data_IF_750892954666
#
_entry.id   IF_750892954666
#
_cell.length_a   1.000
_cell.length_b   1.000
_cell.length_c   1.000
_cell.angle_alpha   90.00
_cell.angle_beta   90.00
_cell.angle_gamma   90.00
#
_symmetry.space_group_name_H-M   'P 1'
#
loop_
_entity.id
_entity.type
_entity.pdbx_description
1 polymer ?
#
# COMPACT_ATOMS: atom_id res chain seq x y z
N UNK A 1 10.35 11.42 23.42
CA UNK A 1 10.51 10.46 24.63
C UNK A 1 8.71 9.80 24.51
N UNK A 2 8.00 10.68 24.96
CA UNK A 2 6.72 10.83 25.24
C UNK A 2 5.92 9.93 23.84
N UNK A 3 6.04 10.41 22.55
CA UNK A 3 5.65 9.94 21.17
C UNK A 3 6.00 8.43 21.04
N UNK A 4 7.42 8.11 21.68
CA UNK A 4 8.05 7.03 21.72
C UNK A 4 7.49 5.77 22.34
N UNK A 5 6.75 6.27 23.72
CA UNK A 5 6.26 5.48 24.54
C UNK A 5 5.15 5.09 23.86
N UNK A 6 4.25 6.00 23.82
CA UNK A 6 2.57 5.79 22.80
C UNK A 6 3.06 5.05 21.64
N UNK A 7 4.19 4.99 20.56
CA UNK A 7 3.98 4.01 19.56
C UNK A 7 4.48 2.76 20.08
N UNK A 8 5.13 2.28 21.18
CA UNK A 8 5.09 1.18 21.60
C UNK A 8 4.18 0.58 22.03
N UNK A 9 3.33 1.53 22.96
CA UNK A 9 2.36 0.92 23.68
C UNK A 9 1.01 0.36 22.95
N UNK A 10 0.71 0.84 21.81
CA UNK A 10 0.10 1.12 20.02
C UNK A 10 0.71 -0.59 20.12
N UNK A 11 1.48 -0.67 19.53
CA UNK A 11 2.72 -1.91 19.18
C UNK A 11 2.43 -3.08 20.20
N UNK A 12 2.39 -2.75 21.16
CA UNK A 12 1.98 -3.55 22.27
C UNK A 12 0.72 -4.55 22.18
N UNK A 13 -0.54 -3.57 22.31
CA UNK A 13 -1.66 -3.67 22.07
C UNK A 13 -2.10 -4.73 20.59
N UNK A 14 -1.33 -3.91 19.54
CA UNK A 14 -1.43 -4.31 17.81
C UNK A 14 -0.67 -6.11 18.20
N UNK A 15 -0.24 -5.94 18.69
CA UNK A 15 0.82 -7.83 18.73
C UNK A 15 0.52 -8.63 19.41
N UNK A 16 -0.83 -8.35 20.26
CA UNK A 16 -1.76 -9.08 21.03
C UNK A 16 -2.84 -9.57 20.40
N UNK A 17 -3.29 -8.41 19.76
CA UNK A 17 -4.98 -8.67 18.68
C UNK A 17 -4.67 -8.99 17.55
N UNK A 18 -3.67 -9.08 16.78
CA UNK A 18 -3.34 -9.51 15.39
C UNK A 18 -2.52 -10.01 15.56
N UNK A 19 -2.42 -11.66 15.67
CA UNK A 19 -1.22 -12.38 15.67
C UNK A 19 -0.52 -13.32 14.47
N UNK A 20 -0.58 -12.09 13.13
CA UNK A 20 0.04 -12.18 12.01
C UNK A 20 1.31 -11.69 11.96
N UNK A 21 2.74 -12.22 10.90
CA UNK A 21 3.68 -11.85 11.11
C UNK A 21 4.26 -10.64 10.82
N UNK A 22 3.05 -9.51 10.35
CA UNK A 22 3.54 -8.48 10.13
C UNK A 22 3.00 -7.29 10.45
N UNK A 23 3.23 -6.00 10.17
CA UNK A 23 2.67 -5.05 10.93
C UNK A 23 3.46 -3.60 10.24
N UNK A 24 2.35 -2.95 9.57
CA UNK A 24 2.31 -1.55 8.51
C UNK A 24 2.22 -0.79 9.46
N UNK A 25 3.92 0.09 9.46
CA UNK A 25 3.73 1.46 10.26
C UNK A 25 3.47 2.59 9.46
N UNK A 26 3.12 2.68 8.28
CA UNK A 26 2.98 3.87 7.86
C UNK A 26 3.78 4.09 6.98
N UNK A 27 4.00 5.73 7.30
CA UNK A 27 5.26 6.33 6.78
C UNK A 27 4.90 7.73 5.70
N UNK A 28 4.19 7.56 5.42
CA UNK A 28 3.69 8.54 3.85
C UNK A 28 3.13 10.05 4.55
N UNK A 29 3.49 10.50 3.31
CA UNK A 29 3.53 12.40 3.67
C UNK A 29 3.94 13.15 4.76
N UNK A 30 4.91 12.63 5.53
CA UNK A 30 5.36 13.04 6.85
C UNK A 30 6.05 14.51 6.28
N UNK A 31 5.48 15.48 6.96
CA UNK A 31 6.24 16.98 6.28
C UNK A 31 7.40 17.43 7.20
N UNK A 32 8.38 17.24 6.57
CA UNK A 32 9.86 17.78 7.70
C UNK A 32 10.17 19.57 7.75
N UNK A 33 9.65 20.25 7.18
CA UNK A 33 9.44 21.05 6.69
C UNK A 33 9.42 22.10 8.33
N UNK A 34 8.79 21.61 9.48
CA UNK A 34 8.71 21.82 11.00
C UNK A 34 10.03 21.04 11.40
N UNK A 35 10.31 20.27 11.54
CA UNK A 35 11.88 19.41 11.63
C UNK A 35 13.17 20.79 11.32
N UNK A 36 12.78 21.03 10.17
CA UNK A 36 14.01 21.86 9.41
C UNK A 36 14.10 23.20 10.60
N UNK A 37 13.47 23.36 10.70
CA UNK A 37 13.33 25.04 11.98
C UNK A 37 13.47 24.47 12.92
N UNK A 38 13.49 23.70 13.88
CA UNK A 38 13.68 22.75 14.82
C UNK A 38 14.84 22.72 15.20
N UNK A 39 15.36 23.20 16.35
CA UNK A 39 16.99 22.94 17.04
C UNK A 39 16.98 21.50 17.61
N UNK A 40 16.12 20.98 17.84
CA UNK A 40 16.57 20.10 18.49
C UNK A 40 16.32 18.75 17.59
N UNK A 41 15.76 19.15 16.63
CA UNK A 41 16.04 18.11 15.31
C UNK A 41 16.95 18.61 14.63
N UNK A 42 17.58 19.49 14.57
CA UNK A 42 18.90 19.62 13.92
C UNK A 42 20.30 18.93 14.96
N UNK A 43 20.04 19.12 15.94
CA UNK A 43 21.25 18.66 17.03
C UNK A 43 21.15 16.96 16.90
N UNK A 44 19.68 16.32 16.95
CA UNK A 44 19.37 14.78 16.86
C UNK A 44 20.27 14.30 15.34
N UNK A 45 19.43 15.56 14.39
CA UNK A 45 20.04 14.82 12.96
C UNK A 45 21.66 14.95 13.23
N UNK A 46 22.65 15.62 13.70
CA UNK A 46 23.51 15.97 12.93
C UNK A 46 24.38 14.97 14.66
N UNK A 47 23.69 14.38 15.52
CA UNK A 47 24.05 13.04 16.29
C UNK A 47 23.91 12.01 15.80
N UNK A 48 23.04 11.39 15.07
CA UNK A 48 22.74 10.27 14.23
C UNK A 48 24.11 10.26 13.03
N UNK A 49 24.49 11.63 12.58
CA UNK A 49 25.83 11.54 11.54
C UNK A 49 24.60 11.69 10.44
N UNK A 50 23.71 12.55 10.15
CA UNK A 50 23.69 12.61 8.88
C UNK A 50 22.76 14.18 8.36
N UNK A 51 22.58 14.48 7.23
CA UNK A 51 21.97 15.64 6.82
C UNK A 51 20.93 15.90 6.24
N UNK A 52 19.91 14.36 6.11
CA UNK A 52 18.94 14.11 5.40
C UNK A 52 17.67 14.15 6.82
N UNK A 53 16.97 15.24 6.36
CA UNK A 53 15.79 14.85 7.34
C UNK A 53 15.05 14.00 7.43
N UNK A 54 14.50 13.33 6.44
CA UNK A 54 14.31 12.03 6.22
C UNK A 54 14.61 11.20 7.53
N UNK A 55 15.74 11.28 7.50
CA UNK A 55 16.65 10.10 8.19
C UNK A 55 15.90 10.04 9.72
N UNK A 56 15.65 11.06 10.13
CA UNK A 56 14.80 11.13 11.78
C UNK A 56 13.59 9.93 11.88
N UNK A 57 13.09 10.42 10.70
CA UNK A 57 12.05 9.27 10.45
C UNK A 57 12.43 8.05 10.41
N UNK A 58 13.80 7.74 9.36
CA UNK A 58 14.08 6.51 9.62
C UNK A 58 14.75 6.18 11.00
N UNK A 59 15.61 7.01 11.91
CA UNK A 59 15.82 6.91 13.01
C UNK A 59 14.33 6.28 14.16
N UNK A 60 13.53 7.27 13.88
CA UNK A 60 12.29 6.69 15.07
C UNK A 60 12.12 4.92 14.28
N UNK A 61 11.85 5.09 13.30
CA UNK A 61 11.07 3.29 12.49
C UNK A 61 12.52 2.43 13.19
N UNK A 62 13.77 2.90 13.22
CA UNK A 62 14.57 1.95 13.93
C UNK A 62 14.93 1.44 15.51
N UNK A 63 14.33 2.68 16.40
CA UNK A 63 13.74 2.32 17.40
C UNK A 63 12.86 1.61 17.78
N UNK A 64 11.69 1.66 16.98
CA UNK A 64 10.37 0.64 16.88
C UNK A 64 10.91 -0.88 16.49
N UNK A 65 11.59 -0.98 15.59
CA UNK A 65 12.10 -2.39 15.02
C UNK A 65 12.80 -2.86 16.53
N UNK A 66 13.97 -2.20 17.28
CA UNK A 66 14.65 -2.59 17.99
C UNK A 66 13.78 -2.61 18.72
N UNK A 67 12.34 -2.38 19.10
CA UNK A 67 12.06 -3.05 20.06
C UNK A 67 11.34 -3.54 19.98
N UNK A 68 10.77 -4.01 18.90
CA UNK A 68 9.66 -5.35 18.33
C UNK A 68 10.81 -6.43 18.32
N UNK A 69 11.94 -6.38 18.56
CA UNK A 69 13.12 -7.35 18.86
C UNK A 69 13.27 -8.01 19.76
N UNK A 70 12.92 -6.86 20.58
CA UNK A 70 13.19 -7.40 22.02
C UNK A 70 11.77 -8.31 23.00
N UNK A 71 10.75 -8.26 21.75
CA UNK A 71 9.68 -8.95 22.06
C UNK A 71 9.82 -11.13 22.09
N UNK A 72 9.04 -11.46 23.11
CA UNK A 72 8.79 -13.14 22.55
C UNK A 72 8.42 -12.88 21.17
N UNK A 73 9.16 -14.14 20.45
CA UNK A 73 8.95 -14.65 19.05
C UNK A 73 8.26 -14.84 18.51
N UNK A 74 6.62 -15.15 19.36
CA UNK A 74 5.31 -14.81 18.86
C UNK A 74 4.38 -13.37 18.73
N UNK A 75 5.08 -12.57 19.45
CA UNK A 75 4.98 -10.80 19.16
C UNK A 75 6.17 -10.33 18.06
N UNK A 76 7.12 -11.02 17.71
CA UNK A 76 8.15 -10.34 16.62
C UNK A 76 7.04 -10.16 15.42
N UNK A 77 7.65 -9.12 14.65
CA UNK A 77 6.74 -8.64 13.28
C UNK A 77 7.74 -8.13 12.38
N UNK A 78 7.63 -8.69 11.19
CA UNK A 78 8.06 -7.81 10.12
C UNK A 78 7.54 -6.36 9.55
N UNK A 79 8.14 -5.95 9.39
CA UNK A 79 7.76 -3.98 9.20
C UNK A 79 7.38 -4.15 7.42
N UNK A 80 6.27 -3.47 7.71
CA UNK A 80 5.84 -2.67 6.63
C UNK A 80 5.58 -0.98 6.35
N UNK A 81 6.05 -0.65 5.75
CA UNK A 81 6.19 0.90 5.40
C UNK A 81 5.64 1.04 3.69
N UNK A 82 5.39 2.71 4.05
CA UNK A 82 5.40 3.42 2.64
C UNK A 82 6.39 3.34 1.83
N UNK A 83 6.21 3.93 0.68
CA UNK A 83 7.64 3.96 -0.10
C UNK A 83 8.62 5.22 0.32
N UNK A 84 7.82 6.16 1.04
CA UNK A 84 8.56 7.01 1.25
C UNK A 84 9.59 6.59 2.66
N UNK A 85 9.39 5.55 2.88
CA UNK A 85 10.49 5.39 3.88
C UNK A 85 12.16 5.00 3.14
N UNK A 86 11.88 5.38 1.50
CA UNK A 86 12.96 4.50 0.33
C UNK A 86 13.61 6.31 -0.10
N UNK A 87 12.97 7.24 0.73
CA UNK A 87 13.93 8.98 0.87
C UNK A 87 14.45 8.95 2.05
N UNK A 88 15.12 7.82 3.10
CA UNK A 88 15.44 8.56 4.02
C UNK A 88 17.02 6.42 3.88
N UNK A 89 17.98 6.94 4.52
CA UNK A 89 19.23 5.96 5.14
C UNK A 89 18.47 4.80 5.39
N UNK A 90 17.80 3.93 4.82
CA UNK A 90 16.92 2.15 4.75
C UNK A 90 18.35 1.62 5.47
N UNK A 91 19.10 2.12 4.73
CA UNK A 91 20.37 1.15 5.41
C UNK A 91 20.53 0.34 7.03
N UNK A 92 19.95 1.43 7.77
CA UNK A 92 19.85 1.21 9.38
C UNK A 92 18.92 0.26 9.86
N UNK A 93 17.64 0.10 8.93
CA UNK A 93 16.54 -1.08 8.92
C UNK A 93 16.63 -2.27 8.93
N UNK A 94 17.87 -2.51 7.91
CA UNK A 94 18.61 -3.83 6.94
C UNK A 94 17.39 -3.97 5.96
N UNK A 95 17.44 -5.07 5.12
CA UNK A 95 16.54 -5.28 4.09
C UNK A 95 15.59 -6.29 4.70
N UNK A 96 14.85 -6.79 5.97
CA UNK A 96 13.97 -7.43 6.47
C UNK A 96 12.70 -6.39 6.81
N UNK A 97 12.76 -5.29 5.73
CA UNK A 97 11.64 -4.89 6.07
C UNK A 97 10.55 -5.28 4.49
N UNK A 98 9.75 -4.73 4.26
CA UNK A 98 8.66 -4.91 3.26
C UNK A 98 8.52 -3.36 2.76
N UNK A 99 8.14 -2.46 1.73
CA UNK A 99 7.75 -1.94 1.28
C UNK A 99 6.64 -1.73 0.39
N UNK A 100 5.77 -0.87 0.39
CA UNK A 100 4.36 -0.69 0.01
C UNK A 100 4.86 0.43 -0.71
N UNK A 101 4.30 0.00 -2.38
CA UNK A 101 4.59 0.57 -3.75
C UNK A 101 3.30 1.26 -4.00
N UNK A 102 3.25 2.93 -3.53
CA UNK A 102 1.85 3.51 -3.98
C UNK A 102 2.04 4.62 -4.75
N UNK A 103 3.19 5.96 -4.70
CA UNK A 103 3.39 6.73 -5.83
C UNK A 103 4.85 6.36 -6.33
N UNK A 104 4.51 6.22 -7.39
CA UNK A 104 5.75 5.74 -8.49
C UNK A 104 5.74 4.52 -8.00
N UNK A 105 4.92 3.81 -8.12
CA UNK A 105 4.94 2.18 -7.24
C UNK A 105 6.26 1.42 -7.80
N UNK A 106 6.54 1.43 -9.58
CA UNK A 106 6.93 0.60 -10.12
C UNK A 106 8.42 0.57 -9.88
N UNK A 107 8.60 1.85 -9.99
CA UNK A 107 10.11 2.58 -9.65
C UNK A 107 10.53 2.29 -8.22
N UNK A 108 9.50 2.58 -7.44
CA UNK A 108 9.89 2.26 -6.06
C UNK A 108 9.99 0.88 -5.48
N UNK A 109 9.14 0.17 -6.08
CA UNK A 109 8.97 -1.79 -5.68
C UNK A 109 10.53 -1.90 -6.32
N UNK A 110 10.96 -1.54 -7.53
CA UNK A 110 12.33 -2.19 -8.30
C UNK A 110 13.44 -1.42 -7.29
N UNK A 111 13.47 0.20 -7.16
CA UNK A 111 14.91 0.34 -5.74
C UNK A 111 14.65 -0.32 -4.99
N UNK A 112 13.26 -0.58 -4.15
CA UNK A 112 12.89 -1.42 -2.79
C UNK A 112 13.96 -2.77 -3.19
N UNK A 113 14.14 -3.80 -4.18
CA UNK A 113 14.24 -5.07 -4.76
C UNK A 113 16.12 -4.94 -4.91
N UNK A 114 16.01 -3.32 -5.69
CA UNK A 114 17.89 -3.98 -5.58
C UNK A 114 18.94 -3.17 -4.34
N UNK A 115 18.18 -2.94 -3.29
CA UNK A 115 18.80 -3.03 -1.54
C UNK A 115 17.78 -4.49 -1.03
N UNK A 116 17.44 -5.46 -1.59
CA UNK A 116 17.17 -6.45 -1.09
C UNK A 116 15.96 -6.77 0.14
N UNK A 117 14.94 -5.49 -0.15
CA UNK A 117 13.67 -5.23 0.58
C UNK A 117 12.51 -5.97 -0.34
N UNK A 118 11.71 -6.54 0.51
CA UNK A 118 10.23 -7.18 -0.44
C UNK A 118 9.65 -5.88 -0.83
N UNK A 119 8.71 -5.81 -1.45
CA UNK A 119 7.97 -5.17 -2.26
C UNK A 119 6.48 -5.45 -2.88
N UNK A 120 5.18 -4.44 -2.11
CA UNK A 120 3.89 -4.96 -2.17
C UNK A 120 3.56 -3.76 -2.91
N UNK A 121 3.22 -3.77 -4.63
CA UNK A 121 2.39 -2.96 -5.24
C UNK A 121 1.04 -2.69 -5.25
N UNK A 122 0.89 -1.36 -4.70
CA UNK A 122 -0.23 -0.43 -4.22
C UNK A 122 -0.43 0.79 -4.98
N UNK A 123 -0.31 0.08 -6.77
CA UNK A 123 0.04 1.90 -7.45
C UNK A 123 -1.34 2.61 -6.86
N UNK A 124 -0.96 4.14 -6.67
CA UNK A 124 -2.34 4.86 -6.73
C UNK A 124 -2.88 4.75 -7.98
N UNK A 125 -1.91 4.85 -8.90
CA UNK A 125 -3.07 4.34 -10.10
C UNK A 125 -2.64 2.93 -10.79
N UNK A 126 -3.23 2.10 -10.82
CA UNK A 126 -4.92 2.04 -10.82
C UNK A 126 -5.64 1.62 -9.72
N UNK A 127 -4.89 1.86 -8.42
CA UNK A 127 -5.52 0.72 -7.61
C UNK A 127 -5.92 1.12 -6.67
N UNK A 128 -5.89 2.62 -6.33
CA UNK A 128 -7.27 3.21 -5.15
C UNK A 128 -8.10 3.35 -5.68
N UNK A 129 -8.87 2.51 -5.77
CA UNK A 129 -10.11 1.74 -6.11
C UNK A 129 -11.78 2.43 -5.41
N UNK A 130 -11.02 3.93 -4.66
CA UNK A 130 -12.06 4.84 -4.04
C UNK A 130 -12.15 5.67 -5.22
N UNK A 131 -11.74 5.77 -5.89
CA UNK A 131 -12.17 6.65 -6.87
C UNK A 131 -12.97 6.64 -7.99
N UNK A 132 -13.44 7.37 -9.29
CA UNK A 132 -14.39 7.04 -10.23
C UNK A 132 -13.70 5.89 -10.91
N UNK A 133 -14.92 4.67 -11.22
CA UNK A 133 -15.06 3.90 -12.12
C UNK A 133 -15.52 4.39 -13.39
N UNK A 134 -16.03 5.28 -13.66
CA UNK A 134 -16.69 5.96 -15.00
C UNK A 134 -16.58 7.42 -15.61
N UNK A 135 -16.87 7.78 -16.79
CA UNK A 135 -17.47 8.73 -16.48
C UNK A 135 -18.67 9.06 -16.32
N UNK A 136 -19.51 8.46 -16.31
CA UNK A 136 -21.02 8.72 -16.45
C UNK A 136 -21.28 9.70 -15.36
N UNK A 137 -22.34 10.67 -15.30
CA UNK A 137 -22.70 11.68 -14.30
C UNK A 137 -23.04 10.98 -13.36
N UNK A 138 -23.73 10.04 -13.14
CA UNK A 138 -23.87 9.29 -11.88
C UNK A 138 -23.17 8.44 -10.78
N UNK A 139 -21.95 8.78 -11.52
CA UNK A 139 -20.76 8.21 -10.40
C UNK A 139 -20.86 8.76 -9.27
N UNK A 140 -20.63 8.60 -7.90
CA UNK A 140 -20.69 8.92 -6.63
C UNK A 140 -19.70 10.10 -6.23
N UNK A 141 -19.40 10.48 -5.29
CA UNK A 141 -18.10 11.58 -4.65
C UNK A 141 -17.29 10.63 -4.63
N UNK A 142 -16.64 11.00 -4.62
CA UNK A 142 -15.02 10.21 -4.69
C UNK A 142 -14.06 10.69 -4.70
N UNK A 143 -12.70 10.51 -4.24
CA UNK A 143 -11.84 10.63 -4.23
C UNK A 143 -10.71 11.24 -4.94
N UNK A 144 -10.07 12.57 -5.35
CA UNK A 144 -9.64 12.63 -6.67
C UNK A 144 -10.25 13.09 -8.09
N UNK A 145 -9.78 13.29 -8.90
CA UNK A 145 -10.06 13.84 -10.02
C UNK A 145 -10.26 12.70 -11.34
N UNK A 146 -9.34 11.61 -10.70
CA UNK A 146 -9.26 10.29 -11.69
C UNK A 146 -10.11 9.64 -12.17
N UNK A 147 -10.38 8.62 -13.14
CA UNK A 147 -11.28 7.93 -13.38
C UNK A 147 -10.47 6.34 -13.69
N UNK A 148 -10.49 5.04 -12.65
CA UNK A 148 -9.75 4.38 -12.80
C UNK A 148 -10.60 3.20 -12.86
N UNK A 149 -10.91 3.18 -14.55
CA UNK A 149 -11.78 2.08 -15.10
C UNK A 149 -11.46 0.75 -14.74
N UNK A 150 -12.47 -0.20 -14.83
CA UNK A 150 -12.13 -1.62 -14.54
C UNK A 150 -10.58 -2.22 -15.83
N UNK A 151 -11.10 -1.62 -17.05
CA UNK A 151 -10.23 -2.40 -17.74
C UNK A 151 -8.23 -1.69 -17.32
N UNK A 152 -8.68 -0.33 -16.85
CA UNK A 152 -7.26 -0.25 -16.27
C UNK A 152 -6.36 -0.93 -15.46
N UNK A 153 -7.44 -1.02 -14.35
CA UNK A 153 -7.10 -1.86 -13.05
C UNK A 153 -6.89 -3.77 -13.93
N UNK A 154 -7.29 -3.95 -14.41
CA UNK A 154 -7.11 -5.54 -15.25
C UNK A 154 -5.32 -5.04 -16.17
N UNK A 155 -5.81 -4.47 -16.91
CA UNK A 155 -4.33 -3.95 -17.72
C UNK A 155 -2.82 -3.67 -17.02
N UNK A 156 -3.23 -3.81 -15.41
CA UNK A 156 -1.68 -3.24 -15.02
C UNK A 156 -1.14 -4.42 -15.14
N UNK A 157 0.08 -4.00 -14.72
CA UNK A 157 0.72 -5.23 -15.21
C UNK A 157 2.30 -5.14 -13.54
N UNK A 158 2.02 -6.08 -13.19
CA UNK A 158 2.86 -6.04 -11.61
C UNK A 158 4.30 -5.93 -12.26
N UNK A 159 4.44 -7.25 -12.66
CA UNK A 159 5.95 -7.13 -13.20
C UNK A 159 6.58 -6.60 -14.59
N UNK A 160 5.88 -6.03 -15.20
CA UNK A 160 6.36 -5.40 -16.26
C UNK A 160 8.27 -4.26 -15.79
N UNK A 161 8.44 -4.94 -16.97
CA UNK A 161 10.15 -4.15 -16.74
C UNK A 161 11.14 -4.29 -15.44
N UNK A 162 10.55 -5.65 -15.20
CA UNK A 162 11.23 -6.31 -13.82
C UNK A 162 12.38 -6.91 -14.41
N UNK A 163 13.13 -7.02 -13.66
CA UNK A 163 14.62 -8.24 -14.19
C UNK A 163 14.51 -9.27 -13.11
N UNK A 164 14.22 -10.04 -14.10
CA UNK A 164 14.26 -11.42 -13.45
C UNK A 164 14.74 -12.09 -11.98
N UNK A 165 16.13 -11.66 -11.66
CA UNK A 165 16.43 -11.46 -10.93
C UNK A 165 15.70 -10.59 -9.73
N UNK A 166 15.05 -9.77 -9.62
CA UNK A 166 14.44 -9.24 -9.20
C UNK A 166 13.08 -9.53 -8.36
N UNK A 167 12.44 -10.16 -9.40
CA UNK A 167 10.88 -10.56 -9.13
C UNK A 167 10.80 -11.26 -8.33
N UNK A 168 11.59 -12.31 -7.41
CA UNK A 168 11.67 -12.96 -6.19
C UNK A 168 11.15 -11.80 -5.00
N UNK A 169 11.43 -10.67 -5.08
CA UNK A 169 10.97 -9.76 -4.09
C UNK A 169 10.07 -9.25 -4.56
N UNK A 170 8.96 -9.33 -5.56
CA UNK A 170 7.49 -8.47 -5.11
C UNK A 170 6.96 -9.80 -4.89
N UNK A 171 6.20 -9.51 -3.55
CA UNK A 171 5.56 -10.37 -3.21
C UNK A 171 3.75 -10.45 -3.30
N UNK A 172 3.36 -9.26 -4.52
CA UNK A 172 2.22 -9.26 -4.67
C UNK A 172 1.80 -7.89 -5.10
N UNK A 173 0.39 -7.86 -5.35
CA UNK A 173 -0.74 -6.52 -5.14
C UNK A 173 -1.64 -6.41 -4.43
N UNK A 174 -1.49 -5.20 -4.30
CA UNK A 174 -2.71 -4.57 -3.12
C UNK A 174 -3.65 -3.27 -3.39
N UNK A 175 -4.80 -3.26 -3.52
CA UNK A 175 -5.80 -2.72 -3.64
C UNK A 175 -6.23 -1.76 -2.71
N UNK A 176 -6.13 -0.23 -2.71
CA UNK A 176 -6.57 0.86 -1.32
C UNK A 176 -8.02 1.41 -1.28
N UNK A 177 -8.78 1.54 -0.48
CA UNK A 177 -9.90 1.97 -0.47
C UNK A 177 -9.92 2.44 0.67
N UNK A 178 -9.94 4.12 0.48
CA UNK A 178 -9.81 5.16 0.98
C UNK A 178 -11.39 5.67 1.99
N UNK A 179 -11.49 5.96 2.85
CA UNK A 179 -13.42 6.28 2.87
C UNK A 179 -14.10 7.38 2.95
N UNK A 180 -12.87 8.19 3.05
CA UNK A 180 -13.04 9.75 3.43
C UNK A 180 -14.52 10.24 2.88
N UNK A 181 -14.70 9.78 1.44
CA UNK A 181 -16.12 10.15 0.81
C UNK A 181 -17.19 9.30 0.32
N UNK A 182 -17.13 7.88 1.49
CA UNK A 182 -18.27 6.93 0.95
C UNK A 182 -18.84 7.41 2.62
N UNK A 183 -20.37 7.77 2.16
CA UNK A 183 -21.07 8.25 3.25
C UNK A 183 -22.19 6.73 3.59
N UNK A 184 -22.41 5.78 2.09
CA UNK A 184 -22.79 4.57 2.09
C UNK A 184 -22.48 3.68 1.77
N UNK A 185 -23.00 2.30 2.55
CA UNK A 185 -22.63 0.81 2.02
C UNK A 185 -22.54 0.04 0.84
N UNK A 186 -23.20 1.17 0.08
CA UNK A 186 -23.36 1.08 -0.97
C UNK A 186 -22.86 1.72 -1.82
N UNK A 187 -22.52 3.19 -1.85
CA UNK A 187 -21.06 3.66 -2.41
C UNK A 187 -20.05 2.72 -2.17
N UNK A 188 -19.95 2.09 -1.07
CA UNK A 188 -18.34 1.42 -1.03
C UNK A 188 -18.12 0.22 -1.89
N UNK A 189 -19.82 -0.21 -2.23
CA UNK A 189 -19.80 -1.60 -2.69
C UNK A 189 -19.34 -1.15 -4.76
N UNK A 190 -20.11 -0.06 -4.61
CA UNK A 190 -20.23 0.07 -6.31
C UNK A 190 -18.85 0.57 -6.50
N UNK A 191 -18.08 1.49 -5.29
CA UNK A 191 -16.58 1.91 -5.88
C UNK A 191 -15.71 0.01 -5.98
N UNK A 192 -15.56 -0.25 -5.10
CA UNK A 192 -14.81 -1.54 -4.96
C UNK A 192 -15.92 -2.44 -6.37
N UNK A 193 -16.66 -2.38 -6.59
CA UNK A 193 -17.09 -3.91 -7.55
C UNK A 193 -17.19 -3.54 -9.33
N UNK A 194 -16.64 -3.92 -9.47
CA UNK A 194 -15.61 -5.22 -10.13
C UNK A 194 -14.76 -4.86 -10.05
N UNK A 195 -14.08 -3.71 -9.75
CA UNK A 195 -12.46 -4.14 -10.24
C UNK A 195 -11.57 -4.47 -9.14
N UNK A 196 -12.43 -4.66 -8.08
CA UNK A 196 -11.52 -5.78 -6.96
C UNK A 196 -10.96 -7.52 -7.80
N UNK A 197 -12.61 -7.89 -8.29
CA UNK A 197 -11.77 -8.70 -9.46
C UNK A 197 -10.33 -8.68 -9.98
N UNK A 198 -10.63 -7.48 -11.22
CA UNK A 198 -9.70 -7.25 -11.57
C UNK A 198 -8.40 -6.82 -10.95
N UNK A 199 -8.21 -6.46 -9.66
CA UNK A 199 -6.86 -6.79 -9.07
C UNK A 199 -6.49 -8.16 -8.70
N UNK A 200 -7.41 -8.81 -8.19
CA UNK A 200 -7.60 -10.13 -7.77
C UNK A 200 -6.76 -10.88 -9.06
N UNK A 201 -7.30 -11.25 -10.48
CA UNK A 201 -6.76 -11.54 -11.70
C UNK A 201 -5.31 -11.20 -11.85
N UNK A 202 -5.69 -9.78 -11.33
CA UNK A 202 -3.78 -9.02 -12.06
C UNK A 202 -2.57 -10.01 -11.40
N UNK A 203 -3.13 -9.86 -9.78
CA UNK A 203 -2.14 -10.76 -8.57
C UNK A 203 -2.56 -12.13 -8.85
N UNK A 204 -3.20 -13.49 -9.22
CA UNK A 204 -2.86 -14.70 -9.43
C UNK A 204 -2.77 -14.80 -10.77
N UNK A 205 -3.18 -14.40 -11.99
CA UNK A 205 -3.21 -15.01 -13.19
C UNK A 205 -2.14 -14.76 -13.88
N UNK A 206 -1.00 -15.51 -14.27
CA UNK A 206 0.14 -14.77 -15.51
C UNK A 206 -0.59 -13.96 -15.90
N UNK A 207 0.48 -13.26 -16.64
CA UNK A 207 0.44 -11.90 -17.35
C UNK A 207 -0.43 -12.71 -18.82
N UNK A 208 0.53 -13.41 -19.69
CA UNK A 208 0.27 -14.14 -20.63
C UNK A 208 -0.69 -15.15 -20.74
N UNK A 209 -1.71 -15.57 -18.93
CA UNK A 209 -3.04 -16.26 -19.70
C UNK A 209 -3.95 -15.05 -19.44
N UNK A 210 -3.66 -13.90 -19.39
CA UNK A 210 -4.47 -12.79 -18.87
C UNK A 210 -5.37 -12.53 -20.53
N UNK A 211 -6.88 -12.26 -20.30
CA UNK A 211 -7.68 -11.88 -21.19
C UNK A 211 -9.04 -10.84 -20.85
N UNK A 212 -8.65 -10.07 -21.32
CA UNK A 212 -9.83 -9.00 -20.64
C UNK A 212 -10.86 -9.45 -21.16
N UNK A 213 -11.41 -9.63 -22.36
CA UNK A 213 -12.98 -9.88 -22.62
C UNK A 213 -13.37 -11.91 -21.96
N UNK A 214 -12.47 -12.57 -22.36
CA UNK A 214 -13.13 -13.71 -21.24
C UNK A 214 -12.94 -13.08 -19.46
N UNK A 215 -12.16 -12.09 -19.02
CA UNK A 215 -12.68 -11.82 -18.15
C UNK A 215 -13.88 -11.26 -17.55
N UNK A 216 -14.22 -10.29 -18.90
CA UNK A 216 -15.86 -9.55 -19.28
C UNK A 216 -16.83 -10.63 -18.98
N UNK A 217 -16.64 -11.52 -19.69
CA UNK A 217 -17.71 -13.06 -19.41
C UNK A 217 -17.69 -13.70 -18.29
N UNK A 218 -16.84 -13.74 -17.18
CA UNK A 218 -16.64 -14.31 -15.92
C UNK A 218 -17.17 -13.04 -15.04
N UNK A 219 -17.47 -12.12 -14.96
CA UNK A 219 -17.63 -10.87 -14.69
C UNK A 219 -18.90 -10.76 -14.13
N UNK A 220 -19.77 -10.76 -15.45
CA UNK A 220 -21.07 -11.35 -16.11
C UNK A 220 -22.22 -12.28 -14.94
N UNK A 221 -21.18 -13.32 -15.08
CA UNK A 221 -21.60 -14.33 -13.97
C UNK A 221 -21.55 -14.00 -12.49
N UNK A 222 -20.22 -13.29 -11.95
CA UNK A 222 -20.03 -12.74 -10.86
C UNK A 222 -21.62 -11.63 -10.27
N UNK A 223 -21.85 -11.01 -11.15
CA UNK A 223 -22.82 -9.96 -11.55
C UNK A 223 -24.57 -10.71 -10.64
N UNK A 224 -24.73 -11.57 -11.11
CA UNK A 224 -26.08 -12.27 -10.86
C UNK A 224 -25.88 -12.74 -9.28
N UNK A 225 -24.51 -12.86 -8.73
CA UNK A 225 -24.29 -13.22 -7.43
C UNK A 225 -24.21 -11.76 -6.35
N UNK A 226 -23.90 -10.58 -7.20
CA UNK A 226 -23.91 -9.25 -6.64
C UNK A 226 -25.27 -9.03 -6.58
N UNK A 227 -26.02 -9.02 -7.30
CA UNK A 227 -27.44 -9.24 -7.89
C UNK A 227 -28.34 -9.54 -6.76
N UNK A 228 -28.08 -10.99 -6.21
CA UNK A 228 -28.49 -12.01 -5.24
C UNK A 228 -28.12 -11.57 -3.73
N UNK A 229 -27.04 -11.05 -3.98
CA UNK A 229 -26.87 -10.57 -2.63
C UNK A 229 -27.35 -8.78 -2.13
N UNK A 230 -27.95 -8.08 -2.97
CA UNK A 230 -28.42 -7.06 -3.25
C UNK A 230 -27.34 -6.09 -3.13
N UNK A 231 -25.86 -6.39 -3.70
CA UNK A 231 -24.77 -5.25 -3.77
C UNK A 231 -24.96 -4.22 -4.79
N UNK A 232 -24.39 -2.96 -4.71
CA UNK A 232 -23.91 -2.40 -5.89
C UNK A 232 -22.66 -2.38 -6.45
N UNK A 233 -22.86 -2.52 -7.71
CA UNK A 233 -21.67 -2.39 -8.67
C UNK A 233 -21.67 -1.84 -9.89
N UNK A 234 -20.50 -1.24 -10.39
CA UNK A 234 -20.34 -1.16 -11.65
C UNK A 234 -21.02 -1.97 -12.96
N UNK A 235 -22.38 -1.56 -13.23
CA UNK A 235 -23.47 -2.37 -14.17
C UNK A 235 -22.91 -2.10 -15.79
N UNK A 236 -21.88 -0.43 -15.72
CA UNK A 236 -21.54 -0.06 -17.40
C UNK A 236 -20.69 -1.43 -17.92
N UNK A 237 -19.84 -1.71 -16.90
CA UNK A 237 -19.06 -2.71 -17.69
C UNK A 237 -19.50 -4.16 -18.62
N UNK A 238 -21.03 -4.43 -18.25
CA UNK A 238 -21.88 -5.80 -18.65
C UNK A 238 -21.68 -5.98 -19.98
#
# INVERSE_FOLDING_TARGET
PQAMQFAKDVIDELTELFPFNYIHLGGDECPINKWQKNEECKNLLSEIGSTNFRDLQIYFYKQLKDYIATKPASQQRQLIFWNEVLHGNTRILGNDITVMAWIGANAAAKQAAKQGMNAILSPQIPYYINRKQSKLSTEPMSQGHGTETVEAVYNYQPLKDVDADLQPYYKGVQANFWTEWVTEPSVLEYLMLPRLAAVAEAGWTPQEKRNYEDFKERIRKDAELYDLKGWDYGKHIM
#
